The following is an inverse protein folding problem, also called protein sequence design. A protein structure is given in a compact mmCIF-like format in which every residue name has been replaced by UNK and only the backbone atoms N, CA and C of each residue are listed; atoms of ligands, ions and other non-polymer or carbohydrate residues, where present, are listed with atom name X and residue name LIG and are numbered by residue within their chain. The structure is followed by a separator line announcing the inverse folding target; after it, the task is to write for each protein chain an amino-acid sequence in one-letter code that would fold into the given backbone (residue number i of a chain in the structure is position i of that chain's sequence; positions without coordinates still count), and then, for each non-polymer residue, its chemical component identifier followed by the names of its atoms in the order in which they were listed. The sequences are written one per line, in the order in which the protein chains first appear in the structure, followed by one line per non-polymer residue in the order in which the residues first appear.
data_IF_760818175538
#
_entry.id   IF_760818175538
#
_cell.length_a   1.000
_cell.length_b   1.000
_cell.length_c   1.000
_cell.angle_alpha   90.00
_cell.angle_beta   90.00
_cell.angle_gamma   90.00
#
_symmetry.space_group_name_H-M   'P 1'
#
loop_
_entity.id
_entity.type
_entity.pdbx_description
1 polymer ?
#
# COMPACT_ATOMS: atom_id res chain seq x y z
N UNK A 1 20.07 30.43 -6.13
CA UNK A 1 21.05 28.90 -6.29
C UNK A 1 19.58 27.40 -6.10
N UNK A 2 20.42 26.99 -7.11
CA UNK A 2 18.87 25.27 -6.90
C UNK A 2 19.77 24.57 -5.64
N UNK A 3 19.34 24.41 -4.42
CA UNK A 3 19.56 22.61 -3.16
C UNK A 3 18.92 21.98 -3.78
N UNK A 4 19.92 20.73 -3.95
CA UNK A 4 19.13 19.39 -4.36
C UNK A 4 19.82 18.21 -3.65
N UNK A 5 18.69 17.69 -2.84
CA UNK A 5 18.89 16.65 -1.82
C UNK A 5 19.55 15.56 -2.71
N UNK A 6 20.42 15.06 -2.10
CA UNK A 6 21.18 13.68 -2.87
C UNK A 6 20.49 12.58 -2.37
N UNK A 7 20.05 12.55 -1.38
CA UNK A 7 18.84 11.38 -1.18
C UNK A 7 17.72 11.30 -2.08
N UNK A 8 17.65 9.72 -2.20
CA UNK A 8 16.53 9.45 -3.13
C UNK A 8 15.46 8.69 -2.35
N UNK A 9 14.50 8.95 -1.81
CA UNK A 9 13.41 8.36 -1.10
C UNK A 9 12.98 7.16 -1.84
N UNK A 10 12.51 5.72 -0.93
CA UNK A 10 12.10 4.94 -1.81
C UNK A 10 10.50 4.62 -1.57
N UNK A 11 9.68 4.55 -2.44
CA UNK A 11 8.35 4.30 -1.84
C UNK A 11 7.89 2.74 -2.58
N UNK A 12 7.08 2.33 -2.47
CA UNK A 12 6.12 1.45 -3.65
C UNK A 12 4.77 1.32 -3.05
N UNK A 13 3.35 1.13 -3.98
CA UNK A 13 2.51 0.89 -3.78
C UNK A 13 2.32 -0.31 -4.60
N UNK A 14 1.37 -1.11 -5.05
CA UNK A 14 0.27 -1.74 -5.60
C UNK A 14 -0.35 -1.07 -6.66
N UNK A 15 -0.91 -1.58 -7.51
CA UNK A 15 -1.19 -1.45 -9.00
C UNK A 15 -2.55 -0.51 -8.41
N UNK A 16 -3.28 -1.00 -7.44
CA UNK A 16 -4.64 -0.48 -7.03
C UNK A 16 -4.76 0.47 -6.10
N UNK A 17 -4.06 0.03 -5.46
CA UNK A 17 -4.16 1.11 -4.49
C UNK A 17 -3.54 2.80 -4.65
N UNK A 18 -4.02 3.77 -3.77
CA UNK A 18 -3.38 5.59 -3.97
C UNK A 18 -2.37 5.48 -3.17
N UNK A 19 -1.18 5.39 -3.50
CA UNK A 19 -0.21 5.82 -2.51
C UNK A 19 -0.21 7.59 -1.69
N UNK A 20 -0.57 8.04 -0.99
CA UNK A 20 -0.42 9.11 -0.40
C UNK A 20 1.32 9.68 0.17
N UNK A 21 1.42 10.41 -0.27
CA UNK A 21 3.17 10.83 -0.13
C UNK A 21 3.61 12.38 0.48
N UNK A 22 4.10 12.68 1.07
CA UNK A 22 4.63 14.05 1.75
C UNK A 22 5.70 14.39 1.47
N UNK A 23 6.03 15.56 0.92
CA UNK A 23 7.74 15.29 1.11
C UNK A 23 8.00 16.86 1.76
N UNK A 24 8.92 17.04 2.26
CA UNK A 24 9.10 18.37 3.58
C UNK A 24 10.48 18.79 3.41
N UNK A 25 10.66 19.80 3.26
CA UNK A 25 11.84 20.94 3.01
C UNK A 25 12.46 20.87 3.72
N UNK A 26 12.56 20.89 5.22
CA UNK A 26 12.52 21.20 6.31
C UNK A 26 14.18 21.91 6.96
N UNK A 27 14.94 21.09 6.38
CA UNK A 27 16.21 20.66 6.47
C UNK A 27 17.06 21.62 5.32
N UNK A 28 16.25 21.83 4.36
CA UNK A 28 16.90 22.74 2.96
C UNK A 28 16.53 23.59 2.80
N UNK A 29 15.35 24.50 3.65
CA UNK A 29 15.01 25.55 3.97
C UNK A 29 15.73 26.80 4.70
N UNK A 30 16.43 27.37 4.65
CA UNK A 30 16.77 28.00 5.76
C UNK A 30 15.32 28.85 6.59
N UNK A 31 15.94 28.98 8.29
CA UNK A 31 14.88 29.43 8.98
C UNK A 31 13.37 30.30 9.20
N UNK A 32 13.65 31.12 8.43
CA UNK A 32 12.64 32.33 7.78
C UNK A 32 11.78 32.08 6.28
N UNK A 33 12.16 31.27 5.72
CA UNK A 33 12.23 30.66 4.32
C UNK A 33 10.50 29.66 4.15
N UNK A 34 9.48 30.16 3.22
CA UNK A 34 8.72 29.40 3.21
C UNK A 34 8.36 28.80 1.76
N UNK A 35 7.50 27.58 1.92
CA UNK A 35 7.75 27.04 0.51
C UNK A 35 6.14 27.91 -0.22
N UNK A 36 6.70 27.87 -1.12
CA UNK A 36 5.09 29.18 -2.22
C UNK A 36 4.25 27.98 -2.84
N UNK A 37 5.23 27.51 -3.33
CA UNK A 37 4.82 26.37 -4.79
C UNK A 37 5.45 24.88 -4.85
N UNK A 38 4.47 24.08 -5.23
CA UNK A 38 5.56 22.61 -5.62
C UNK A 38 5.23 22.04 -7.21
N UNK A 39 6.19 21.51 -7.53
CA UNK A 39 5.37 20.57 -8.97
C UNK A 39 6.55 19.45 -8.73
N UNK A 40 5.16 18.22 -8.95
CA UNK A 40 6.06 16.91 -9.26
C UNK A 40 6.01 16.54 -10.55
N UNK A 41 6.52 15.35 -10.74
CA UNK A 41 6.75 15.24 -12.29
C UNK A 41 7.21 13.41 -11.98
N UNK A 42 6.49 12.53 -12.80
CA UNK A 42 6.91 11.52 -12.65
C UNK A 42 7.26 10.65 -14.11
N UNK A 43 8.44 9.67 -14.48
CA UNK A 43 8.69 8.98 -15.55
C UNK A 43 9.24 7.66 -15.16
N UNK A 44 9.07 7.11 -16.82
CA UNK A 44 9.09 5.71 -16.57
C UNK A 44 10.06 5.16 -16.61
N UNK A 45 11.07 3.80 -16.47
CA UNK A 45 12.34 3.30 -17.34
C UNK A 45 12.66 3.67 -18.42
N UNK A 46 11.07 4.39 -19.40
CA UNK A 46 11.97 4.62 -20.50
C UNK A 46 12.08 5.75 -20.50
N UNK A 47 11.79 6.94 -19.93
CA UNK A 47 11.91 8.11 -19.92
C UNK A 47 10.64 8.92 -20.01
N UNK A 48 9.44 8.26 -20.38
CA UNK A 48 8.38 8.56 -20.82
C UNK A 48 7.23 9.70 -19.73
N UNK A 49 6.97 10.81 -19.25
CA UNK A 49 6.85 11.10 -18.70
C UNK A 49 5.15 10.95 -18.16
N UNK A 50 4.55 10.32 -17.18
CA UNK A 50 3.12 9.48 -16.55
C UNK A 50 2.84 10.62 -15.57
N UNK A 51 3.12 11.91 -15.45
CA UNK A 51 2.78 12.98 -14.61
C UNK A 51 1.03 12.81 -14.43
N UNK A 52 0.54 13.34 -15.49
CA UNK A 52 -0.75 13.68 -15.90
C UNK A 52 -1.95 12.33 -15.62
N UNK A 53 -1.31 11.76 -15.87
CA UNK A 53 -1.89 9.93 -15.65
C UNK A 53 -1.75 9.11 -13.81
N UNK A 54 -0.80 9.75 -13.33
CA UNK A 54 -0.19 9.08 -12.37
C UNK A 54 -0.53 9.52 -10.72
N UNK A 55 -0.38 11.25 -11.38
CA UNK A 55 -0.15 12.08 -9.67
C UNK A 55 -1.32 13.12 -9.62
N UNK A 56 -1.93 13.38 -8.63
CA UNK A 56 -2.58 14.21 -8.19
C UNK A 56 -1.40 15.92 -8.11
N UNK A 57 -2.34 17.07 -8.45
CA UNK A 57 -1.40 18.13 -8.51
C UNK A 57 -1.40 18.18 -6.93
N UNK A 58 0.21 18.81 -6.53
CA UNK A 58 0.73 18.90 -5.08
C UNK A 58 0.05 20.16 -4.38
N UNK A 59 -0.19 19.78 -3.01
CA UNK A 59 -0.83 20.86 -2.40
C UNK A 59 0.63 21.24 -1.69
N UNK A 60 0.68 22.44 -1.07
CA UNK A 60 1.63 23.04 -0.37
C UNK A 60 1.39 23.16 1.14
N UNK A 61 1.49 22.85 2.25
CA UNK A 61 1.65 23.10 3.37
C UNK A 61 3.12 23.65 4.03
N UNK A 62 3.91 24.60 4.20
CA UNK A 62 4.59 25.02 4.19
C UNK A 62 5.51 24.42 5.55
N UNK A 63 6.17 24.03 6.04
CA UNK A 63 7.07 23.03 4.96
C UNK A 63 7.65 22.22 3.83
N UNK A 64 6.06 21.50 3.48
CA UNK A 64 5.85 19.97 3.39
C UNK A 64 4.94 20.56 1.90
N UNK A 65 5.23 19.49 0.98
CA UNK A 65 3.80 19.57 -0.27
C UNK A 65 3.71 18.00 -0.38
N UNK A 66 2.54 17.77 -0.73
CA UNK A 66 2.10 16.54 -0.50
C UNK A 66 0.90 16.49 -1.89
N UNK A 67 1.08 15.23 -2.43
CA UNK A 67 0.39 14.98 -3.49
C UNK A 67 0.08 13.41 -3.34
N UNK A 68 -0.60 12.59 -4.52
CA UNK A 68 -0.97 11.08 -4.80
C UNK A 68 -0.76 10.47 -5.98
N UNK A 69 -0.27 9.43 -5.78
CA UNK A 69 0.01 8.14 -6.77
C UNK A 69 -0.85 7.02 -7.17
N UNK A 70 -1.60 6.88 -8.22
CA UNK A 70 -2.95 5.84 -7.93
C UNK A 70 -3.16 5.08 -9.22
N UNK A 71 -1.99 5.62 -10.01
CA UNK A 71 -1.75 4.32 -11.67
C UNK A 71 -0.50 3.63 -11.39
N UNK A 72 -0.16 2.74 -12.41
CA UNK A 72 1.18 3.11 -12.71
C UNK A 72 1.21 1.25 -13.59
N UNK A 73 2.39 0.60 -13.76
CA UNK A 73 2.74 -0.62 -14.07
C UNK A 73 3.31 -1.52 -13.24
N UNK A 74 2.78 -2.67 -13.16
CA UNK A 74 2.94 -3.34 -12.50
C UNK A 74 4.65 -4.13 -12.87
N UNK A 75 5.62 -4.42 -11.71
CA UNK A 75 7.12 -4.49 -11.96
C UNK A 75 7.69 -3.48 -12.60
N UNK A 76 7.45 -2.45 -13.08
CA UNK A 76 7.74 -0.80 -13.51
C UNK A 76 8.11 -0.05 -12.11
N UNK A 77 9.08 0.39 -12.36
CA UNK A 77 9.91 1.52 -11.53
C UNK A 77 10.03 2.65 -11.59
N UNK A 78 9.16 3.63 -11.12
CA UNK A 78 9.21 4.83 -11.72
C UNK A 78 10.06 5.77 -10.88
N UNK A 79 10.80 7.07 -11.36
CA UNK A 79 11.36 7.91 -11.08
C UNK A 79 10.66 9.62 -10.97
N UNK A 80 10.38 9.84 -9.32
CA UNK A 80 9.65 11.22 -9.10
C UNK A 80 10.97 12.26 -9.14
N UNK A 81 10.48 13.50 -9.75
CA UNK A 81 11.17 14.66 -9.32
C UNK A 81 10.20 15.66 -8.49
N UNK A 82 10.67 15.75 -7.49
CA UNK A 82 9.56 17.13 -6.42
C UNK A 82 10.60 18.38 -6.32
N UNK A 83 9.47 19.48 -7.06
CA UNK A 83 10.43 20.91 -7.40
C UNK A 83 9.57 21.96 -6.43
N UNK A 84 10.02 22.03 -5.56
CA UNK A 84 9.41 23.25 -4.41
C UNK A 84 9.90 24.34 -4.64
N UNK A 85 9.19 25.54 -4.50
CA UNK A 85 9.55 26.87 -4.99
C UNK A 85 9.49 27.80 -3.49
N UNK A 86 10.50 28.35 -2.72
CA UNK A 86 10.41 28.79 -1.75
C UNK A 86 10.68 30.79 -1.67
N UNK A 87 10.10 31.02 -0.75
CA UNK A 87 10.09 32.88 -0.57
C UNK A 87 11.45 33.47 -0.91
N UNK A 88 12.55 32.94 -0.76
CA UNK A 88 14.12 33.49 -1.33
C UNK A 88 13.99 33.56 -2.60
N UNK A 89 13.25 32.84 -3.81
CA UNK A 89 13.97 32.26 -4.82
C UNK A 89 14.78 30.98 -4.57
N UNK A 90 14.68 30.50 -3.76
CA UNK A 90 15.32 29.31 -3.36
C UNK A 90 14.66 28.02 -4.28
N UNK A 91 15.10 27.09 -4.55
CA UNK A 91 13.93 26.13 -5.82
C UNK A 91 15.18 25.17 -5.05
N UNK A 92 14.45 24.12 -4.68
CA UNK A 92 14.80 22.55 -3.78
C UNK A 92 14.20 21.91 -4.70
N UNK A 93 14.79 20.37 -4.94
CA UNK A 93 15.07 19.16 -5.95
C UNK A 93 14.58 18.48 -4.62
N UNK A 94 13.70 17.28 -4.33
CA UNK A 94 13.67 16.25 -4.01
C UNK A 94 13.79 14.95 -4.99
N UNK A 95 14.11 13.98 -4.78
CA UNK A 95 14.06 12.61 -6.10
C UNK A 95 13.21 11.47 -5.03
N UNK A 96 12.35 10.79 -5.77
CA UNK A 96 11.68 9.84 -5.29
C UNK A 96 11.95 8.38 -6.04
N UNK A 97 11.98 7.20 -5.98
CA UNK A 97 11.69 6.33 -6.67
C UNK A 97 10.58 5.38 -6.06
N UNK A 98 9.33 5.34 -7.19
CA UNK A 98 8.62 4.37 -7.02
C UNK A 98 8.07 3.15 -7.75
N UNK A 99 7.93 1.69 -6.66
CA UNK A 99 8.10 0.60 -7.27
C UNK A 99 6.28 0.36 -7.06
N UNK A 100 6.06 -0.22 -8.59
CA UNK A 100 4.49 -0.61 -8.39
C UNK A 100 4.17 -2.42 -8.45
N UNK A 101 3.38 -2.60 -7.33
CA UNK A 101 3.79 -4.50 -6.83
C UNK A 101 2.13 -4.79 -7.83
N UNK A 102 2.11 -5.98 -8.11
CA UNK A 102 0.87 -6.78 -8.41
C UNK A 102 0.04 -6.71 -7.44
N UNK A 103 -1.36 -7.02 -7.05
CA UNK A 103 -2.45 -6.70 -6.50
C UNK A 103 -2.80 -7.86 -5.78
N UNK A 104 -2.64 -8.18 -4.69
CA UNK A 104 -3.27 -9.55 -4.02
C UNK A 104 -4.38 -9.99 -4.31
N UNK A 105 -4.90 -11.08 -4.37
CA UNK A 105 -6.12 -12.45 -4.15
C UNK A 105 -6.24 -13.13 -3.18
N UNK A 106 -7.46 -13.44 -2.36
CA UNK A 106 -7.75 -13.79 -1.59
C UNK A 106 -8.13 -15.23 -2.34
N UNK A 107 -7.71 -16.24 -1.90
CA UNK A 107 -8.74 -17.75 -2.37
C UNK A 107 -8.98 -18.29 -0.99
N UNK A 108 -10.30 -17.72 -0.70
CA UNK A 108 -11.33 -18.52 -0.13
C UNK A 108 -11.72 -19.92 -0.19
N UNK A 109 -11.39 -20.50 -1.40
CA UNK A 109 -12.16 -21.63 -1.46
C UNK A 109 -12.03 -23.15 -0.77
N UNK A 110 -12.71 -23.69 0.18
CA UNK A 110 -12.47 -24.71 0.69
C UNK A 110 -11.82 -26.08 -0.13
N UNK A 111 -10.86 -26.50 0.86
CA UNK A 111 -10.10 -27.67 0.11
C UNK A 111 -9.33 -27.11 -0.88
N UNK A 112 -9.03 -26.50 -1.22
CA UNK A 112 -8.14 -25.56 -2.20
C UNK A 112 -6.90 -25.46 -1.83
N UNK A 113 -5.94 -26.30 -2.73
CA UNK A 113 -4.21 -26.14 -2.44
C UNK A 113 -3.62 -24.60 -2.36
N UNK A 114 -3.88 -24.03 -3.10
CA UNK A 114 -3.78 -22.24 -2.99
C UNK A 114 -4.40 -21.31 -2.06
N UNK A 115 -5.35 -21.92 -1.40
CA UNK A 115 -5.80 -21.21 -0.36
C UNK A 115 -4.76 -20.66 0.24
N UNK A 116 -5.31 -19.39 0.46
CA UNK A 116 -4.40 -18.21 1.33
C UNK A 116 -5.34 -17.34 2.99
N UNK A 117 -6.48 -17.83 2.66
CA UNK A 117 -7.20 -17.09 3.81
C UNK A 117 -8.61 -17.73 3.96
N UNK A 118 -9.33 -17.53 5.24
CA UNK A 118 -10.50 -18.35 5.50
C UNK A 118 -11.54 -17.39 5.65
N UNK A 119 -11.59 -16.43 5.40
CA UNK A 119 -12.62 -15.23 4.65
C UNK A 119 -12.29 -14.34 4.08
N UNK A 120 -12.80 -14.12 3.24
CA UNK A 120 -12.84 -13.32 2.23
C UNK A 120 -12.84 -11.61 3.08
N UNK A 121 -12.94 -10.88 1.86
CA UNK A 121 -12.89 -9.01 2.52
C UNK A 121 -14.44 -8.91 2.84
N UNK A 122 -15.30 -8.79 2.37
CA UNK A 122 -16.58 -8.49 2.19
C UNK A 122 -17.53 -9.33 3.99
N UNK A 123 -16.56 -10.63 3.84
CA UNK A 123 -17.05 -10.96 5.11
C UNK A 123 -16.15 -10.63 6.54
N UNK A 124 -14.95 -10.65 6.47
CA UNK A 124 -14.07 -9.63 7.25
C UNK A 124 -14.68 -8.10 7.92
N UNK A 125 -15.29 -7.49 6.42
CA UNK A 125 -15.48 -6.08 6.88
C UNK A 125 -17.01 -5.78 7.59
N UNK A 126 -17.49 -6.84 7.27
CA UNK A 126 -19.09 -7.16 7.62
C UNK A 126 -18.70 -7.75 9.39
N UNK A 127 -17.68 -8.69 9.77
CA UNK A 127 -17.43 -9.01 11.20
C UNK A 127 -16.84 -8.06 11.65
N UNK A 128 -16.35 -7.24 11.34
CA UNK A 128 -15.21 -6.39 12.03
C UNK A 128 -16.22 -4.93 12.10
N UNK A 129 -16.99 -4.41 11.56
CA UNK A 129 -18.07 -3.71 11.80
C UNK A 129 -19.02 -3.81 12.75
N UNK A 130 -19.63 -5.58 12.82
CA UNK A 130 -20.84 -5.67 13.48
C UNK A 130 -20.03 -6.41 15.24
N UNK A 131 -18.71 -6.87 14.99
CA UNK A 131 -18.17 -6.77 16.67
C UNK A 131 -17.20 -6.56 16.96
N UNK A 132 -16.95 -5.56 16.03
CA UNK A 132 -15.57 -4.66 16.58
C UNK A 132 -15.96 -3.34 16.75
N UNK A 133 -17.31 -2.79 15.99
CA UNK A 133 -17.32 -1.84 16.05
C UNK A 133 -16.59 -0.14 15.79
N UNK A 134 -16.43 -0.79 14.18
CA UNK A 134 -15.23 0.61 13.31
C UNK A 134 -13.84 0.29 14.44
N UNK A 135 -13.23 -0.40 14.32
CA UNK A 135 -11.51 0.28 14.86
C UNK A 135 -11.11 1.00 13.98
N UNK A 136 -10.50 2.08 14.25
CA UNK A 136 -10.21 2.93 13.27
C UNK A 136 -8.72 2.48 12.60
N UNK A 137 -8.03 1.64 12.99
CA UNK A 137 -7.19 0.57 12.31
C UNK A 137 -7.38 0.01 11.07
N UNK A 138 -8.14 -1.00 11.24
CA UNK A 138 -8.42 -1.36 10.02
C UNK A 138 -9.39 -0.67 8.59
N UNK A 139 -9.74 0.91 9.02
CA UNK A 139 -10.14 1.76 8.23
C UNK A 139 -9.34 2.55 7.65
N UNK A 140 -8.50 2.74 8.28
CA UNK A 140 -6.98 3.41 7.90
C UNK A 140 -6.59 2.47 6.95
N UNK A 141 -6.39 0.95 6.86
CA UNK A 141 -5.76 0.58 5.93
C UNK A 141 -6.37 0.43 4.45
N UNK A 142 -5.43 0.65 3.22
CA UNK A 142 -5.63 0.12 2.24
C UNK A 142 -6.66 -1.16 2.18
N UNK A 143 -7.64 -1.60 0.74
CA UNK A 143 -8.18 -2.71 0.21
C UNK A 143 -6.84 -3.42 0.34
N UNK A 144 -5.78 -3.36 -0.57
CA UNK A 144 -4.54 -4.94 -0.59
C UNK A 144 -3.82 -4.60 1.02
N UNK A 145 -3.83 -3.76 1.71
CA UNK A 145 -3.32 -3.85 3.35
C UNK A 145 -4.29 -4.70 4.53
N UNK A 146 -5.72 -4.55 3.94
CA UNK A 146 -6.77 -5.70 4.82
C UNK A 146 -6.48 -7.29 4.07
N UNK A 147 -6.09 -7.07 2.67
CA UNK A 147 -5.71 -8.78 2.29
C UNK A 147 -4.76 -9.03 2.80
N UNK A 148 -3.52 -8.37 2.63
CA UNK A 148 -2.22 -8.94 3.48
C UNK A 148 -2.44 -9.32 4.60
N UNK A 149 -3.51 -8.53 5.57
CA UNK A 149 -3.81 -8.70 7.40
C UNK A 149 -4.20 -9.98 7.50
N UNK A 150 -5.21 -10.14 6.35
CA UNK A 150 -5.93 -11.25 6.78
C UNK A 150 -5.48 -12.99 6.12
N UNK A 151 -4.48 -12.63 5.23
CA UNK A 151 -3.88 -13.48 4.76
C UNK A 151 -2.44 -14.04 5.89
N UNK A 152 -1.83 -13.02 6.36
CA UNK A 152 -1.23 -12.73 7.86
C UNK A 152 -1.43 -13.79 8.90
N UNK A 153 -2.79 -13.28 9.08
CA UNK A 153 -3.69 -13.85 10.41
C UNK A 153 -3.89 -15.37 10.13
N UNK A 154 -4.58 -15.67 8.98
CA UNK A 154 -4.71 -17.01 8.34
C UNK A 154 -3.00 -18.11 8.57
N UNK A 155 -2.11 -17.20 8.21
CA UNK A 155 -1.04 -18.10 8.39
C UNK A 155 -0.44 -18.13 10.23
N UNK A 156 -0.57 -17.04 10.69
CA UNK A 156 -0.68 -17.13 12.37
C UNK A 156 -1.74 -18.58 13.28
N UNK A 157 -2.64 -18.54 12.30
CA UNK A 157 -3.96 -19.71 12.99
C UNK A 157 -2.87 -20.65 12.39
N UNK A 158 -2.25 -21.02 11.26
CA UNK A 158 -2.15 -22.17 11.10
C UNK A 158 -1.12 -22.19 11.75
N UNK A 159 -0.08 -21.86 11.89
CA UNK A 159 0.80 -22.12 13.52
C UNK A 159 0.47 -22.85 14.54
N UNK A 160 -0.37 -23.01 15.01
CA UNK A 160 -0.90 -23.77 15.66
C UNK A 160 -1.14 -25.42 15.62
N UNK A 161 -0.53 -25.72 17.05
CA UNK A 161 -1.13 -26.91 16.77
C UNK A 161 -3.09 -27.73 16.63
N UNK A 162 -3.33 -28.14 15.89
CA UNK A 162 -4.84 -28.77 16.16
C UNK A 162 -4.99 -29.91 16.01
N UNK A 163 -6.25 -30.49 16.48
CA UNK A 163 -6.47 -31.75 16.88
C UNK A 163 -7.52 -32.31 15.40
N UNK A 164 -7.56 -33.37 15.75
CA UNK A 164 -8.15 -33.84 14.15
C UNK A 164 -7.77 -34.34 13.23
N UNK A 165 -8.34 -34.37 11.90
CA UNK A 165 -7.66 -34.47 10.42
C UNK A 165 -8.02 -33.38 9.71
N UNK A 166 -7.50 -33.11 8.77
CA UNK A 166 -8.07 -32.08 7.62
C UNK A 166 -9.48 -32.58 7.27
N UNK A 167 -10.67 -31.65 6.46
CA UNK A 167 -11.45 -32.34 5.85
C UNK A 167 -11.02 -32.87 4.55
N UNK A 168 -10.14 -32.39 3.79
CA UNK A 168 -9.73 -32.99 2.48
C UNK A 168 -8.16 -32.90 2.42
N UNK A 169 -8.29 -34.03 2.00
CA UNK A 169 -6.70 -34.75 1.81
C UNK A 169 -5.35 -33.79 0.99
N UNK A 170 -6.24 -32.85 0.04
CA UNK A 170 -5.41 -32.01 -0.10
C UNK A 170 -5.24 -29.99 -0.04
N UNK A 171 -5.75 -30.29 1.29
CA UNK A 171 -6.08 -28.80 1.81
C UNK A 171 -4.70 -27.80 1.91
N UNK A 172 -4.58 -27.14 1.91
CA UNK A 172 -2.91 -26.49 2.34
C UNK A 172 -3.28 -25.74 3.81
N UNK A 173 -4.77 -25.19 3.88
CA UNK A 173 -4.90 -24.09 5.42
C UNK A 173 -5.57 -25.68 6.27
N UNK A 174 -5.39 -24.97 7.58
CA UNK A 174 -5.75 -26.20 8.85
C UNK A 174 -7.27 -26.25 8.86
N UNK A 175 -8.21 -25.34 8.82
CA UNK A 175 -9.31 -25.34 8.10
C UNK A 175 -10.21 -25.70 6.84
N UNK A 176 -11.36 -26.12 6.77
CA UNK A 176 -11.71 -27.13 8.12
C UNK A 176 -11.43 -28.45 7.72
N UNK A 177 -11.56 -28.80 9.21
CA UNK A 177 -11.20 -30.39 9.88
C UNK A 177 -12.16 -30.92 10.15
N UNK A 178 -12.02 -31.86 9.80
CA UNK A 178 -13.16 -33.58 10.11
C UNK A 178 -12.84 -33.79 11.71
N UNK A 179 -14.09 -33.29 12.04
CA UNK A 179 -14.04 -33.63 13.59
C UNK A 179 -15.57 -34.60 13.68
N UNK A 180 -16.28 -35.05 12.68
CA UNK A 180 -17.55 -35.54 12.71
C UNK A 180 -17.64 -37.47 12.57
N UNK A 181 -17.66 -38.10 13.65
CA UNK A 181 -18.42 -39.29 13.39
C UNK A 181 -19.42 -39.99 12.12
N UNK A 182 -20.07 -38.76 11.80
CA UNK A 182 -21.21 -39.25 10.70
C UNK A 182 -21.03 -38.06 9.45
N UNK A 183 -20.58 -38.34 8.51
CA UNK A 183 -20.74 -37.17 7.40
C UNK A 183 -21.88 -37.16 7.00
N UNK A 184 -22.57 -36.25 7.17
CA UNK A 184 -23.35 -35.09 6.27
C UNK A 184 -23.27 -34.67 5.48
N UNK A 185 -23.72 -34.56 4.09
CA UNK A 185 -23.42 -33.90 3.00
C UNK A 185 -25.28 -33.18 2.84
#
# INVERSE_FOLDING_TARGET
MAKMDFESDYIWKFINETKYTTVTFINDLDTEATLLSCLASIWDSSGISKTASMLSSPTVTSPSAEFSITKGTIGETYELKVTGFASASAVHIHKIICEVFDSISLNTKLGDPAANSYVTLPEANTYIRNVLGHPNKWDTLSVEGRKRLLIEACRDIDRFNFLGVRYYDNQILEFPRNDHDTITG
#
